data_IF_553383143820
#
_entry.id   IF_553383143820
#
_cell.length_a   1.000
_cell.length_b   1.000
_cell.length_c   1.000
_cell.angle_alpha   90.00
_cell.angle_beta   90.00
_cell.angle_gamma   90.00
#
_symmetry.space_group_name_H-M   'P 1'
#
loop_
_entity.id
_entity.type
_entity.pdbx_description
1 polymer ?
#
# COMPACT_ATOMS: atom_id res chain seq x y z
N UNK A 1 -11.16 1.37 -0.50
CA UNK A 1 -10.88 2.16 -1.87
C UNK A 1 -10.50 1.79 -3.28
N UNK A 2 -10.27 0.72 -3.42
CA UNK A 2 -10.14 0.20 -4.99
C UNK A 2 -10.92 -0.50 -5.88
N UNK A 3 -12.26 -0.43 -5.14
CA UNK A 3 -13.61 -0.74 -5.54
C UNK A 3 -14.07 0.20 -6.31
N UNK A 4 -14.08 1.31 -5.73
CA UNK A 4 -14.44 2.38 -6.15
C UNK A 4 -13.54 2.98 -7.64
N UNK A 5 -14.48 2.99 -9.11
CA UNK A 5 -13.30 3.87 -9.79
C UNK A 5 -13.06 4.93 -9.72
N UNK A 6 -13.63 5.96 -9.13
CA UNK A 6 -13.85 7.30 -9.78
C UNK A 6 -13.00 8.03 -8.19
N UNK A 7 -12.71 7.24 -7.18
CA UNK A 7 -11.89 7.84 -6.44
C UNK A 7 -10.47 6.62 -6.73
N UNK A 8 -10.41 5.75 -7.41
CA UNK A 8 -8.68 5.82 -8.18
C UNK A 8 -8.22 6.49 -8.86
N UNK A 9 -9.44 7.07 -10.15
CA UNK A 9 -9.18 7.85 -11.01
C UNK A 9 -8.11 9.13 -10.67
N UNK A 10 -9.40 9.77 -9.16
CA UNK A 10 -8.73 11.11 -8.84
C UNK A 10 -7.40 10.67 -8.05
N UNK A 11 -7.15 9.84 -7.26
CA UNK A 11 -5.96 9.30 -6.80
C UNK A 11 -4.85 9.16 -7.66
N UNK A 12 -4.76 8.54 -9.19
CA UNK A 12 -3.86 8.94 -10.38
C UNK A 12 -4.05 9.91 -10.86
N UNK A 13 -4.90 11.24 -11.01
CA UNK A 13 -4.85 12.53 -11.42
C UNK A 13 -3.77 13.39 -10.11
N UNK A 14 -3.97 13.16 -8.62
CA UNK A 14 -3.38 13.67 -7.37
C UNK A 14 -2.15 13.54 -7.34
N UNK A 15 -1.77 12.23 -7.94
CA UNK A 15 -0.44 11.42 -8.33
C UNK A 15 0.60 11.93 -8.70
N UNK A 16 -0.31 12.60 -9.70
CA UNK A 16 0.52 13.30 -11.42
C UNK A 16 0.33 14.49 -10.79
N UNK A 17 -0.29 15.13 -10.51
CA UNK A 17 -0.38 16.35 -10.22
C UNK A 17 0.63 17.06 -9.96
N UNK A 18 0.42 16.45 -8.22
CA UNK A 18 1.96 16.87 -6.97
C UNK A 18 3.11 16.38 -7.37
N UNK A 19 3.54 15.39 -8.19
CA UNK A 19 4.40 14.12 -8.53
C UNK A 19 5.07 13.58 -7.38
N UNK A 20 3.78 13.28 -6.48
CA UNK A 20 4.25 11.81 -5.22
C UNK A 20 4.93 10.82 -5.65
N UNK A 21 5.56 11.19 -4.80
CA UNK A 21 6.47 9.59 -4.79
C UNK A 21 6.64 8.63 -3.63
N UNK A 22 5.74 9.20 -2.75
CA UNK A 22 5.73 8.41 -1.39
C UNK A 22 4.24 7.98 -1.28
N UNK A 23 3.80 6.89 -0.68
CA UNK A 23 2.22 7.17 -0.22
C UNK A 23 2.28 6.54 0.94
N UNK A 24 1.87 7.15 2.43
CA UNK A 24 1.77 6.27 3.36
C UNK A 24 0.38 6.05 3.45
N UNK A 25 0.02 4.33 3.87
CA UNK A 25 -1.50 4.16 3.70
C UNK A 25 -2.09 3.44 5.49
N UNK A 26 -2.80 3.73 5.67
CA UNK A 26 -3.09 2.97 7.34
C UNK A 26 -4.26 2.45 7.19
N UNK A 27 -3.79 0.97 7.63
CA UNK A 27 -5.48 -0.05 7.81
C UNK A 27 -4.95 -0.98 5.84
N UNK A 28 -3.56 -1.46 6.55
CA UNK A 28 -3.07 -2.78 5.38
C UNK A 28 -4.28 -3.72 4.70
N UNK A 29 -4.78 -4.04 5.51
CA UNK A 29 -5.30 -5.58 5.71
C UNK A 29 -4.91 -6.69 5.16
N UNK A 30 -5.79 -7.28 3.37
CA UNK A 30 -5.18 -8.19 2.95
C UNK A 30 -3.95 -7.45 1.76
N UNK A 31 -3.39 -6.23 1.93
CA UNK A 31 -2.24 -5.42 1.14
C UNK A 31 -3.24 -5.18 -0.14
N UNK A 32 -4.27 -5.20 -0.63
CA UNK A 32 -5.09 -4.94 -2.03
C UNK A 32 -4.24 -3.74 -2.39
N UNK A 33 -4.96 -2.50 -2.16
CA UNK A 33 -4.87 -1.38 -1.94
C UNK A 33 -3.47 -0.86 -2.46
N UNK A 34 -2.59 -1.88 -0.77
CA UNK A 34 -1.17 -1.48 -1.19
C UNK A 34 -0.35 -1.89 -2.10
N UNK A 35 -1.16 -2.75 -2.68
CA UNK A 35 -0.12 -3.12 -4.17
C UNK A 35 -0.52 -1.90 -5.06
N UNK A 36 -1.55 -1.72 -5.31
CA UNK A 36 -2.14 -0.94 -6.32
C UNK A 36 -1.38 0.39 -6.20
N UNK A 37 -1.12 1.16 -5.16
CA UNK A 37 -0.45 2.13 -4.90
C UNK A 37 0.90 1.24 -5.26
N UNK A 38 1.79 0.68 -5.13
CA UNK A 38 3.00 0.49 -5.33
C UNK A 38 3.38 0.38 -6.71
N UNK A 39 2.09 0.55 -7.34
CA UNK A 39 2.87 0.31 -9.09
C UNK A 39 2.61 1.74 -9.44
N UNK A 40 1.94 2.28 -8.60
CA UNK A 40 1.80 3.83 -9.24
C UNK A 40 2.80 4.96 -8.62
N UNK A 41 3.16 4.72 -7.65
CA UNK A 41 4.69 5.47 -6.91
C UNK A 41 5.78 4.35 -6.48
N UNK A 42 6.85 5.40 -6.54
CA UNK A 42 8.23 4.81 -6.03
C UNK A 42 7.98 4.14 -4.82
N UNK A 43 7.63 4.47 -3.26
CA UNK A 43 7.57 4.14 -2.29
C UNK A 43 5.92 4.26 -2.21
N UNK A 44 5.99 2.62 -1.19
CA UNK A 44 4.86 2.63 -0.50
C UNK A 44 4.95 2.38 1.13
N UNK A 45 4.50 2.93 2.11
CA UNK A 45 4.73 2.83 3.63
C UNK A 45 3.12 2.13 3.55
N UNK A 46 2.94 0.64 4.43
CA UNK A 46 1.95 0.48 4.82
C UNK A 46 1.83 0.08 6.51
N UNK A 47 0.80 0.65 7.08
CA UNK A 47 0.93 0.28 8.72
C UNK A 47 -0.11 -0.09 9.08
N UNK A 48 -0.37 -1.30 9.82
CA UNK A 48 -1.22 -2.36 10.34
C UNK A 48 -1.01 -2.35 11.41
N UNK A 49 -2.02 -2.43 12.71
CA UNK A 49 -1.99 -2.57 14.43
C UNK A 49 -2.65 -4.06 14.13
N UNK A 50 -3.68 -4.76 13.48
CA UNK A 50 -3.20 -6.00 13.78
C UNK A 50 -2.64 -6.98 13.17
N UNK A 51 -1.73 -7.79 13.94
CA UNK A 51 -0.95 -8.85 13.65
C UNK A 51 -1.02 -10.03 12.46
N UNK A 52 -2.12 -10.17 12.77
CA UNK A 52 -2.80 -11.57 11.83
C UNK A 52 -2.84 -10.70 10.55
N UNK A 53 -3.38 -9.75 10.03
CA UNK A 53 -3.37 -9.35 8.89
C UNK A 53 -2.08 -8.54 8.23
N UNK A 54 -1.22 -8.30 9.13
CA UNK A 54 0.35 -7.63 8.77
C UNK A 54 1.07 -8.91 8.64
N UNK A 55 1.11 -9.90 9.23
CA UNK A 55 1.61 -11.41 8.89
C UNK A 55 1.62 -11.99 7.69
N UNK A 56 -0.54 -11.86 7.67
CA UNK A 56 -0.89 -12.40 6.53
C UNK A 56 -0.36 -11.33 4.84
N UNK A 57 -0.49 -10.13 5.03
CA UNK A 57 0.35 -9.21 4.30
C UNK A 57 1.23 -9.58 4.30
N UNK A 58 2.83 -9.73 4.94
CA UNK A 58 4.22 -9.75 4.63
C UNK A 58 3.99 -10.69 4.16
N UNK A 59 3.57 -12.23 4.10
CA UNK A 59 3.55 -13.59 3.30
C UNK A 59 3.30 -12.90 1.87
N UNK A 60 2.12 -12.67 1.81
CA UNK A 60 1.91 -12.01 -0.13
C UNK A 60 2.83 -11.19 -0.20
N UNK A 61 3.46 -9.99 0.20
CA UNK A 61 4.58 -9.06 -0.62
C UNK A 61 5.52 -9.91 -0.50
N UNK A 62 6.17 -10.92 0.40
CA UNK A 62 7.00 -11.69 0.07
C UNK A 62 7.03 -12.65 -1.27
N UNK A 63 5.81 -12.64 -1.55
CA UNK A 63 5.67 -13.83 -2.87
C UNK A 63 4.86 -13.38 -4.29
N UNK A 64 5.11 -11.81 -3.96
CA UNK A 64 5.08 -10.35 -5.37
C UNK A 64 6.44 -9.88 -5.16
N UNK A 65 7.42 -10.44 -4.92
CA UNK A 65 8.91 -9.78 -4.71
C UNK A 65 8.54 -8.31 -4.21
N UNK A 66 7.84 -7.90 -3.60
CA UNK A 66 7.77 -6.89 -2.41
C UNK A 66 9.08 -6.79 -0.91
N UNK A 67 9.60 -5.84 -0.98
CA UNK A 67 11.12 -5.95 0.01
C UNK A 67 9.99 -5.65 1.02
N UNK A 68 9.89 -6.33 2.15
CA UNK A 68 9.73 -5.34 3.48
C UNK A 68 10.80 -4.77 4.07
N UNK A 69 10.68 -3.34 4.00
CA UNK A 69 11.97 -2.88 4.27
C UNK A 69 12.59 -2.50 6.13
N UNK A 70 10.75 -2.17 7.22
CA UNK A 70 11.19 -2.08 8.07
C UNK A 70 9.84 -3.01 8.65
N UNK A 71 9.72 -3.61 10.15
CA UNK A 71 8.63 -3.91 10.59
C UNK A 71 9.05 -3.47 12.25
N UNK A 72 7.68 -2.77 13.11
CA UNK A 72 7.92 -2.89 14.62
C UNK A 72 6.59 -2.95 14.96
N UNK A 73 7.00 -3.94 16.07
CA UNK A 73 6.00 -4.52 16.67
C UNK A 73 5.66 -3.52 18.02
N UNK A 74 4.23 -2.72 17.94
CA UNK A 74 4.04 -1.64 18.66
C UNK A 74 3.16 -2.38 19.81
#
# INVERSE_FOLDING_TARGET
MFSDKYAVEKFKELVKEFGVKTVVETGTYKGDSTVEIAEMVDNTVSIEIKREHFEDTRKRFASLSYTVVESRDI
#
